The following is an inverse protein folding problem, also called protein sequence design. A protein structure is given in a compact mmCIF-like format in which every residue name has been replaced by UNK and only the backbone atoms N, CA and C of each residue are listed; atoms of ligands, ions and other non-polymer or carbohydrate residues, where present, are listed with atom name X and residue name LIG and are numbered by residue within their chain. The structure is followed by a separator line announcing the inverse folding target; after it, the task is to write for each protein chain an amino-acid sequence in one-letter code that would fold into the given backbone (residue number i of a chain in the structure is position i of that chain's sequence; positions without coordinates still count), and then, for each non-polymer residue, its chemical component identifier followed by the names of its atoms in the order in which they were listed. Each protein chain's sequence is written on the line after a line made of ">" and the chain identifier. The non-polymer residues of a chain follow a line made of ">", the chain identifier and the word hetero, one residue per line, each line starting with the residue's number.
data_IF_344894867795
#
_entry.id   IF_344894867795
#
_cell.length_a   1.000
_cell.length_b   1.000
_cell.length_c   1.000
_cell.angle_alpha   90.00
_cell.angle_beta   90.00
_cell.angle_gamma   90.00
#
_symmetry.space_group_name_H-M   'P 1'
#
loop_
_entity.id
_entity.type
_entity.pdbx_description
1 polymer ?
#
# COMPACT_ATOMS: atom_id res chain seq x y z
N UNK A 1 -18.92 -36.12 -14.65
CA UNK A 1 -18.14 -34.96 -15.26
C UNK A 1 -18.45 -33.76 -14.21
N UNK A 2 -17.47 -33.25 -14.12
CA UNK A 2 -17.32 -32.04 -12.95
C UNK A 2 -16.57 -30.80 -14.25
N UNK A 3 -17.41 -29.97 -14.19
CA UNK A 3 -16.58 -28.44 -15.09
C UNK A 3 -16.06 -28.36 -14.33
N UNK A 4 -14.75 -27.89 -15.29
CA UNK A 4 -13.54 -27.00 -14.15
C UNK A 4 -13.65 -25.78 -14.52
N UNK A 5 -14.15 -25.03 -13.82
CA UNK A 5 -14.16 -23.61 -13.71
C UNK A 5 -12.48 -22.93 -13.97
N UNK A 6 -11.93 -22.68 -14.97
CA UNK A 6 -10.75 -22.46 -15.61
C UNK A 6 -10.94 -20.70 -15.36
N UNK A 7 -10.91 -20.23 -14.45
CA UNK A 7 -10.74 -18.59 -14.56
C UNK A 7 -9.77 -18.12 -15.19
N UNK A 8 -10.44 -17.57 -16.63
CA UNK A 8 -8.70 -17.10 -17.21
C UNK A 8 -8.04 -15.28 -16.36
N UNK A 9 -7.20 -15.91 -16.18
CA UNK A 9 -5.70 -15.14 -15.91
C UNK A 9 -5.25 -13.92 -17.20
N UNK A 10 -6.09 -12.80 -17.28
CA UNK A 10 -5.47 -11.87 -17.79
C UNK A 10 -4.65 -10.95 -17.56
N UNK A 11 -3.17 -11.59 -18.11
CA UNK A 11 -1.86 -10.93 -17.79
C UNK A 11 -2.56 -9.21 -18.85
N UNK A 12 -2.44 -8.22 -18.15
CA UNK A 12 -2.31 -7.05 -18.59
C UNK A 12 -0.55 -7.17 -19.27
N UNK A 13 -0.01 -7.12 -20.17
CA UNK A 13 1.16 -7.87 -20.86
C UNK A 13 1.58 -7.37 -22.43
N UNK A 14 2.30 -6.43 -22.51
CA UNK A 14 2.80 -5.98 -24.08
C UNK A 14 3.30 -7.68 -24.45
N UNK A 15 3.16 -7.48 -25.93
CA UNK A 15 3.20 -8.72 -25.93
C UNK A 15 4.40 -9.10 -26.48
N UNK A 16 5.62 -10.35 -25.70
CA UNK A 16 6.52 -11.04 -26.36
C UNK A 16 8.01 -10.58 -25.88
N UNK A 17 8.08 -10.91 -24.54
CA UNK A 17 9.52 -10.61 -24.43
C UNK A 17 9.72 -11.36 -23.13
N UNK A 18 10.83 -12.26 -22.50
CA UNK A 18 10.67 -13.05 -21.62
C UNK A 18 11.19 -12.26 -20.54
N UNK A 19 10.17 -12.33 -19.00
CA UNK A 19 10.62 -11.40 -18.28
C UNK A 19 12.07 -11.79 -17.66
N UNK A 20 12.65 -10.49 -17.87
CA UNK A 20 13.74 -10.36 -16.65
C UNK A 20 13.74 -9.88 -15.25
N UNK A 21 14.48 -10.31 -14.40
CA UNK A 21 13.69 -9.68 -12.97
C UNK A 21 14.39 -8.92 -12.86
N UNK A 22 14.34 -7.90 -13.82
CA UNK A 22 14.65 -6.13 -13.12
C UNK A 22 13.44 -5.45 -13.41
N UNK A 23 12.18 -5.47 -13.73
CA UNK A 23 11.52 -4.92 -14.10
C UNK A 23 10.16 -5.38 -12.82
N UNK A 24 9.84 -4.60 -12.07
CA UNK A 24 8.40 -4.03 -11.42
C UNK A 24 6.95 -4.63 -12.27
N UNK A 25 6.48 -5.65 -11.75
CA UNK A 25 5.42 -5.97 -12.30
C UNK A 25 4.42 -6.13 -11.35
N UNK A 26 2.91 -5.30 -11.69
CA UNK A 26 2.04 -5.81 -10.96
C UNK A 26 0.55 -6.80 -12.00
N UNK A 27 0.41 -7.72 -11.17
CA UNK A 27 -0.56 -8.61 -12.32
C UNK A 27 -1.57 -8.39 -11.24
N UNK A 28 -2.47 -8.25 -11.59
CA UNK A 28 -3.99 -8.60 -11.65
C UNK A 28 -4.31 -9.53 -11.65
N UNK A 29 -5.71 -10.05 -11.19
CA UNK A 29 -5.99 -11.38 -10.85
C UNK A 29 -7.71 -10.76 -11.34
N UNK A 30 -8.57 -11.38 -11.79
CA UNK A 30 -10.07 -11.09 -12.19
C UNK A 30 -10.92 -11.96 -12.93
N UNK A 31 -12.12 -11.98 -12.27
CA UNK A 31 -13.07 -13.14 -13.05
C UNK A 31 -13.43 -12.63 -14.33
N UNK A 32 -14.57 -13.68 -14.89
CA UNK A 32 -15.16 -13.23 -16.73
C UNK A 32 -15.75 -11.65 -16.39
N UNK A 33 -16.60 -11.59 -14.91
CA UNK A 33 -16.91 -10.63 -14.68
C UNK A 33 -16.42 -9.20 -14.28
N UNK A 34 -14.77 -9.11 -14.44
CA UNK A 34 -14.16 -8.32 -13.97
C UNK A 34 -13.91 -8.08 -12.59
N UNK A 35 -14.82 -8.71 -12.28
CA UNK A 35 -14.36 -8.99 -10.43
C UNK A 35 -13.10 -8.89 -9.78
N UNK A 36 -11.83 -8.49 -9.20
CA UNK A 36 -10.69 -8.50 -9.10
C UNK A 36 -10.84 -9.68 -8.09
N UNK A 37 -9.78 -10.70 -7.93
CA UNK A 37 -9.59 -11.86 -7.09
C UNK A 37 -8.12 -11.87 -6.82
N UNK A 38 -7.30 -11.09 -7.07
CA UNK A 38 -6.16 -11.11 -6.85
C UNK A 38 -5.05 -10.14 -7.27
N UNK A 39 -3.99 -9.62 -6.28
CA UNK A 39 -3.12 -8.84 -6.76
C UNK A 39 -1.66 -9.56 -6.58
N UNK A 40 -0.54 -9.58 -7.31
CA UNK A 40 0.72 -9.96 -6.92
C UNK A 40 1.82 -9.24 -7.80
N UNK A 41 2.84 -8.95 -6.99
CA UNK A 41 3.98 -8.21 -7.61
C UNK A 41 5.15 -8.78 -7.21
N UNK A 42 6.54 -8.68 -7.84
CA UNK A 42 7.81 -8.69 -8.04
C UNK A 42 8.44 -7.41 -8.56
N UNK A 43 9.53 -7.12 -7.11
CA UNK A 43 10.11 -6.34 -7.26
C UNK A 43 11.33 -6.52 -6.67
N UNK A 44 12.82 -6.03 -7.00
CA UNK A 44 14.06 -6.21 -6.32
C UNK A 44 14.19 -7.64 -5.41
N UNK A 45 13.66 -8.79 -5.90
CA UNK A 45 14.19 -10.05 -5.40
C UNK A 45 13.15 -10.34 -3.96
N UNK A 46 11.69 -8.91 -4.25
CA UNK A 46 11.08 -9.38 -3.38
C UNK A 46 9.44 -9.56 -3.93
N UNK A 47 8.72 -10.11 -3.23
CA UNK A 47 7.42 -10.29 -4.34
C UNK A 47 6.30 -10.14 -2.71
N UNK A 48 5.07 -9.87 -3.36
CA UNK A 48 3.71 -9.22 -2.33
C UNK A 48 2.69 -10.18 -3.23
N UNK A 49 1.57 -10.93 -3.03
CA UNK A 49 0.59 -11.07 -3.65
C UNK A 49 -0.26 -11.67 -2.52
N UNK A 50 -1.39 -11.79 -3.38
CA UNK A 50 -2.75 -11.87 -2.50
C UNK A 50 -4.12 -12.42 -3.46
N UNK A 51 -4.75 -13.62 -2.77
CA UNK A 51 -5.58 -14.37 -3.57
C UNK A 51 -7.05 -14.16 -2.82
N UNK A 52 -8.27 -13.89 -3.47
CA UNK A 52 -9.64 -13.97 -2.79
C UNK A 52 -10.19 -15.38 -3.18
N UNK A 53 -10.68 -16.37 -2.10
CA UNK A 53 -11.26 -17.48 -2.33
C UNK A 53 -12.82 -16.94 -2.70
N UNK A 54 -13.36 -18.25 -3.27
CA UNK A 54 -15.02 -18.03 -3.55
C UNK A 54 -15.35 -18.34 -2.25
N UNK A 55 -15.45 -18.26 -1.16
CA UNK A 55 -15.79 -18.08 -0.06
C UNK A 55 -15.65 -16.75 0.55
N UNK A 56 -14.89 -15.90 -0.05
CA UNK A 56 -14.72 -14.58 0.44
C UNK A 56 -13.37 -14.08 1.90
N UNK A 57 -12.57 -15.54 1.54
CA UNK A 57 -11.20 -15.40 2.44
C UNK A 57 -10.20 -14.51 1.71
N UNK A 58 -9.31 -13.98 2.24
CA UNK A 58 -8.04 -13.84 1.74
C UNK A 58 -6.49 -14.18 2.11
N UNK A 59 -5.95 -14.78 1.41
CA UNK A 59 -4.92 -15.05 1.58
C UNK A 59 -3.49 -14.60 0.91
N UNK A 60 -2.81 -13.98 1.14
CA UNK A 60 -1.73 -13.09 1.27
C UNK A 60 -0.27 -13.90 1.73
N UNK A 61 0.10 -13.61 0.61
CA UNK A 61 1.96 -14.32 0.99
C UNK A 61 2.95 -13.64 0.69
N UNK A 62 4.10 -13.36 1.42
CA UNK A 62 5.36 -12.02 1.04
C UNK A 62 6.67 -13.10 0.89
N UNK A 63 7.37 -12.63 0.14
CA UNK A 63 8.44 -13.54 0.29
C UNK A 63 9.89 -12.02 -0.44
N UNK A 64 11.20 -12.63 0.15
CA UNK A 64 12.12 -11.94 0.24
C UNK A 64 12.67 -11.37 1.20
N UNK A 65 13.62 -10.33 0.97
CA UNK A 65 14.60 -9.88 2.20
C UNK A 65 13.28 -8.94 3.01
N UNK A 66 13.31 -8.60 4.21
CA UNK A 66 12.81 -7.34 4.16
C UNK A 66 13.34 -6.11 4.39
N UNK A 67 12.86 -5.08 3.61
CA UNK A 67 13.73 -3.98 3.41
C UNK A 67 14.05 -2.87 5.00
N UNK A 68 14.83 -2.44 4.50
CA UNK A 68 15.23 -1.27 6.02
C UNK A 68 13.87 -0.49 6.42
N UNK A 69 13.90 0.09 7.58
CA UNK A 69 13.00 1.12 7.34
C UNK A 69 12.92 2.49 7.09
N UNK A 70 14.44 3.03 6.68
CA UNK A 70 14.49 4.29 5.41
C UNK A 70 13.66 3.86 4.08
N UNK A 71 14.10 2.80 3.85
CA UNK A 71 13.90 2.24 2.36
C UNK A 71 12.28 2.41 2.14
N UNK A 72 11.85 1.84 3.23
CA UNK A 72 10.18 1.66 3.27
C UNK A 72 9.51 2.86 3.39
N UNK A 73 9.83 3.90 4.16
CA UNK A 73 9.80 5.07 4.51
C UNK A 73 9.92 6.14 2.76
N UNK A 74 11.00 6.17 2.60
CA UNK A 74 11.26 6.68 1.37
C UNK A 74 10.37 6.25 0.42
N UNK A 75 10.46 5.08 0.32
CA UNK A 75 9.45 4.36 -1.28
C UNK A 75 8.39 4.85 -1.07
N UNK A 76 7.40 4.68 0.20
CA UNK A 76 5.87 4.79 0.46
C UNK A 76 5.90 6.58 0.28
N UNK A 77 6.52 7.57 0.64
CA UNK A 77 6.69 8.82 0.23
C UNK A 77 7.03 9.06 -0.97
N UNK A 78 7.77 8.20 -2.01
CA UNK A 78 7.94 8.24 -3.58
C UNK A 78 7.01 8.09 -4.11
N UNK A 79 6.07 6.89 -3.59
CA UNK A 79 4.99 6.24 -4.40
C UNK A 79 3.64 7.16 -4.03
N UNK A 80 3.40 7.88 -3.17
CA UNK A 80 2.44 9.11 -2.67
C UNK A 80 2.52 10.08 -3.70
N UNK A 81 4.01 10.66 -3.45
CA UNK A 81 4.61 12.03 -4.15
C UNK A 81 4.18 11.33 -5.80
N UNK A 82 4.31 10.41 -6.50
CA UNK A 82 4.16 10.25 -8.09
C UNK A 82 2.93 10.38 -8.23
N UNK A 83 2.23 9.53 -6.96
CA UNK A 83 0.21 9.70 -7.31
C UNK A 83 -0.03 11.00 -7.49
N UNK A 84 0.07 11.88 -6.53
CA UNK A 84 -0.28 13.29 -6.61
C UNK A 84 -0.10 13.63 -7.38
N UNK A 85 1.40 14.16 -8.28
CA UNK A 85 1.70 14.48 -9.50
C UNK A 85 1.03 14.06 -10.86
N UNK A 86 0.45 12.72 -10.70
CA UNK A 86 -0.53 11.80 -11.67
C UNK A 86 -1.45 12.79 -11.71
N UNK A 87 -2.10 13.54 -10.49
CA UNK A 87 -3.34 14.66 -10.58
C UNK A 87 -2.83 16.03 -10.57
N UNK A 88 -1.60 16.21 -11.03
CA UNK A 88 -1.40 17.66 -11.38
C UNK A 88 -0.74 18.24 -10.33
N UNK A 89 -0.42 17.71 -9.49
CA UNK A 89 0.76 18.56 -8.46
C UNK A 89 2.32 18.30 -9.01
N UNK A 90 3.08 19.21 -8.40
CA UNK A 90 4.60 19.18 -9.46
C UNK A 90 5.34 19.22 -7.84
N UNK A 91 5.45 17.87 -7.06
CA UNK A 91 6.01 17.62 -6.04
C UNK A 91 7.69 17.10 -6.70
N UNK A 92 8.56 17.16 -6.21
CA UNK A 92 9.61 17.31 -6.34
C UNK A 92 10.28 15.76 -5.58
N UNK A 93 11.35 14.84 -5.93
CA UNK A 93 11.62 13.55 -5.30
C UNK A 93 11.48 13.46 -3.76
N UNK A 94 10.69 12.62 -3.32
CA UNK A 94 10.57 12.07 -1.71
C UNK A 94 11.55 12.03 -0.76
N UNK A 95 12.10 12.78 0.13
CA UNK A 95 13.33 12.87 1.04
C UNK A 95 13.28 12.18 1.98
N UNK A 96 13.82 11.52 2.81
CA UNK A 96 14.07 11.09 4.40
C UNK A 96 14.59 12.25 4.78
N UNK A 97 13.48 12.71 6.26
CA UNK A 97 14.14 13.87 7.06
C UNK A 97 15.23 13.29 8.07
N UNK A 98 15.86 14.07 8.35
CA UNK A 98 17.34 13.97 9.40
C UNK A 98 16.80 13.41 10.73
N UNK A 99 16.81 12.36 10.97
CA UNK A 99 16.46 11.71 12.13
C UNK A 99 16.96 12.82 13.61
N UNK A 100 15.76 12.79 14.42
CA UNK A 100 16.02 13.29 15.06
C UNK A 100 15.04 13.90 16.54
N UNK A 101 15.06 14.66 17.06
CA UNK A 101 14.24 14.80 18.75
C UNK A 101 12.99 16.31 18.11
N UNK A 102 13.02 16.38 16.52
CA UNK A 102 12.72 17.59 15.90
C UNK A 102 11.49 16.95 15.04
N UNK A 103 11.54 15.63 14.96
CA UNK A 103 10.64 15.23 13.57
C UNK A 103 9.34 15.46 13.39
N UNK A 104 8.79 15.78 14.47
CA UNK A 104 7.40 15.91 14.75
C UNK A 104 6.57 15.22 14.28
N UNK A 105 6.98 14.15 13.98
CA UNK A 105 5.72 13.01 13.16
C UNK A 105 5.95 12.83 11.62
N UNK A 106 6.87 13.91 10.98
CA UNK A 106 7.21 13.27 9.21
C UNK A 106 8.57 12.80 8.94
N UNK A 107 8.36 11.68 8.22
CA UNK A 107 9.33 10.74 7.85
C UNK A 107 9.77 10.75 6.73
N UNK A 108 8.75 11.91 5.68
CA UNK A 108 9.70 11.87 4.94
C UNK A 108 9.42 13.35 4.06
N UNK A 109 9.89 14.00 2.83
CA UNK A 109 9.66 15.45 2.77
C UNK A 109 10.12 15.15 1.36
N UNK A 110 8.53 15.64 0.79
CA UNK A 110 8.97 16.55 -0.89
C UNK A 110 8.67 17.86 -1.13
N UNK A 111 9.40 18.55 -1.88
CA UNK A 111 9.64 20.08 -2.16
C UNK A 111 8.77 20.35 -3.18
N UNK A 112 8.11 21.34 -3.59
CA UNK A 112 7.73 21.86 -4.75
C UNK A 112 8.78 22.16 -5.70
N UNK A 113 8.42 22.00 -7.14
CA UNK A 113 9.76 22.27 -7.81
C UNK A 113 8.99 23.51 -8.57
N UNK A 114 8.45 24.30 -8.43
CA UNK A 114 7.91 25.43 -8.51
C UNK A 114 8.32 26.51 -7.71
N UNK A 115 8.29 26.14 -5.99
CA UNK A 115 8.29 27.08 -4.93
C UNK A 115 8.97 26.32 -3.81
N UNK A 116 10.31 26.35 -3.76
CA UNK A 116 10.78 25.53 -2.46
C UNK A 116 10.65 25.77 -1.41
N UNK A 117 9.68 26.79 -1.45
CA UNK A 117 9.28 26.90 0.27
C UNK A 117 7.89 25.90 0.65
N UNK A 118 7.30 25.58 -0.44
CA UNK A 118 6.31 24.56 -0.35
C UNK A 118 6.79 23.11 -0.14
N UNK A 119 6.33 22.50 1.09
CA UNK A 119 6.55 21.07 1.22
C UNK A 119 5.30 20.24 1.34
N UNK A 120 5.50 19.08 0.50
CA UNK A 120 4.85 17.79 1.22
C UNK A 120 5.01 16.98 2.26
N UNK A 121 4.74 17.18 3.43
CA UNK A 121 5.12 16.50 4.57
C UNK A 121 4.34 15.20 4.92
N UNK A 122 4.87 13.94 4.99
CA UNK A 122 4.76 12.58 4.88
C UNK A 122 4.64 12.00 6.34
N UNK A 123 4.02 11.43 7.20
CA UNK A 123 4.23 10.21 7.90
C UNK A 123 3.81 9.27 7.26
N UNK A 124 4.65 8.25 7.73
CA UNK A 124 4.43 6.63 7.43
C UNK A 124 4.27 5.71 8.31
N UNK A 125 3.12 4.86 8.32
CA UNK A 125 3.19 3.46 8.99
C UNK A 125 2.73 2.65 8.10
N UNK A 126 3.40 0.83 8.67
CA UNK A 126 2.84 0.14 7.77
C UNK A 126 1.53 -0.26 8.35
N UNK A 127 0.69 -0.96 7.09
CA UNK A 127 -0.33 -1.67 8.12
C UNK A 127 -0.47 -2.68 8.70
N UNK A 128 0.34 -3.72 7.83
CA UNK A 128 0.70 -4.97 8.28
C UNK A 128 1.90 -4.84 9.87
N UNK A 129 1.10 -4.97 10.64
CA UNK A 129 1.70 -5.39 12.24
C UNK A 129 1.95 -6.76 13.07
N UNK A 130 1.73 -7.64 12.21
CA UNK A 130 1.76 -8.84 12.52
C UNK A 130 3.51 -9.64 12.51
N UNK A 131 3.62 -10.50 13.14
CA UNK A 131 4.96 -11.20 12.80
C UNK A 131 5.55 -11.56 11.45
N UNK A 132 4.73 -11.36 10.56
CA UNK A 132 5.07 -11.20 9.28
C UNK A 132 7.41 -11.05 8.87
N UNK A 133 7.34 -9.51 9.76
CA UNK A 133 8.43 -9.30 9.52
C UNK A 133 9.57 -10.70 10.34
N UNK A 134 9.48 -11.23 11.29
CA UNK A 134 10.06 -11.99 12.12
C UNK A 134 9.66 -13.37 11.25
N UNK A 135 9.39 -13.91 10.57
CA UNK A 135 8.71 -14.96 9.91
C UNK A 135 10.25 -14.57 8.58
N UNK A 136 10.18 -13.31 7.72
CA UNK A 136 10.48 -12.84 6.67
C UNK A 136 12.10 -12.83 6.63
N UNK A 137 12.69 -12.27 7.94
CA UNK A 137 13.86 -12.55 8.64
C UNK A 137 14.55 -14.04 8.71
N UNK A 138 13.62 -14.96 8.95
CA UNK A 138 14.04 -16.41 9.24
C UNK A 138 13.90 -16.83 8.13
N UNK A 139 13.13 -17.10 7.28
CA UNK A 139 13.07 -17.72 6.02
C UNK A 139 12.62 -17.46 4.79
N UNK A 140 12.66 -16.41 4.78
CA UNK A 140 12.54 -15.46 3.71
C UNK A 140 10.99 -15.42 3.12
N UNK A 141 10.19 -15.67 3.60
CA UNK A 141 8.70 -16.49 3.24
C UNK A 141 8.04 -15.83 4.67
N UNK A 142 6.52 -15.10 4.83
CA UNK A 142 6.11 -15.16 4.75
C UNK A 142 4.69 -15.75 4.66
N UNK A 143 4.05 -16.78 5.25
CA UNK A 143 2.49 -16.70 4.83
C UNK A 143 1.78 -16.22 6.34
N UNK A 144 0.85 -15.00 5.66
CA UNK A 144 -0.42 -14.23 6.27
C UNK A 144 -1.48 -14.97 6.88
N UNK A 145 -2.07 -15.39 7.88
CA UNK A 145 -3.27 -15.24 8.33
C UNK A 145 -4.32 -15.07 7.06
N UNK A 146 -5.29 -16.36 7.06
CA UNK A 146 -6.32 -16.08 6.28
C UNK A 146 -7.61 -14.89 7.21
N UNK A 147 -8.12 -13.64 5.76
CA UNK A 147 -8.32 -12.62 6.92
C UNK A 147 -9.79 -12.60 6.28
N UNK A 148 -11.10 -12.19 6.62
CA UNK A 148 -12.02 -11.52 6.07
C UNK A 148 -11.71 -9.96 5.74
N UNK A 149 -12.69 -9.72 4.30
CA UNK A 149 -12.19 -8.26 4.37
C UNK A 149 -12.37 -7.11 5.53
N UNK A 150 -13.09 -7.80 6.50
CA UNK A 150 -13.42 -6.74 7.28
C UNK A 150 -12.42 -6.76 8.41
N UNK A 151 -11.77 -7.69 8.66
CA UNK A 151 -10.30 -8.06 9.46
C UNK A 151 -9.65 -6.86 9.10
N UNK A 152 -9.31 -6.97 7.70
CA UNK A 152 -7.98 -6.15 6.90
C UNK A 152 -8.69 -4.73 7.40
N UNK A 153 -10.38 -4.44 7.36
CA UNK A 153 -10.32 -2.88 7.80
C UNK A 153 -10.40 -2.79 9.03
N UNK A 154 -10.37 -3.06 10.10
CA UNK A 154 -10.13 -3.04 10.96
C UNK A 154 -8.23 -2.99 11.20
N UNK A 155 -7.62 -3.82 10.32
CA UNK A 155 -6.02 -3.97 10.44
C UNK A 155 -5.75 -2.53 9.91
N UNK A 156 -6.36 -1.64 8.86
CA UNK A 156 -5.60 -0.41 8.42
C UNK A 156 -6.71 0.65 9.25
N UNK A 157 -7.84 0.47 9.97
CA UNK A 157 -7.83 1.38 11.24
C UNK A 157 -6.96 1.36 12.32
N UNK A 158 -6.18 0.61 12.73
CA UNK A 158 -5.77 0.23 13.82
C UNK A 158 -4.66 0.66 13.42
N UNK A 159 -3.87 0.26 12.57
CA UNK A 159 -2.18 1.19 11.68
C UNK A 159 -2.86 2.80 11.71
N UNK A 160 -3.82 3.27 11.57
CA UNK A 160 -4.20 4.85 11.21
C UNK A 160 -4.30 4.95 13.15
N UNK A 161 -4.82 4.68 14.07
CA UNK A 161 -5.41 5.24 15.03
C UNK A 161 -3.31 5.04 15.95
N UNK A 162 -2.75 4.45 15.73
CA UNK A 162 -1.52 4.43 15.99
C UNK A 162 -0.82 5.72 16.07
N UNK A 163 -1.08 6.27 15.60
CA UNK A 163 -0.33 7.83 14.74
C UNK A 163 -0.77 8.74 15.31
N UNK A 164 -2.40 8.59 16.25
CA UNK A 164 -3.39 9.72 16.55
C UNK A 164 -2.52 10.39 17.58
N UNK A 165 -1.60 10.40 18.19
CA UNK A 165 -1.02 11.03 19.14
C UNK A 165 0.18 12.05 18.74
N UNK A 166 0.48 11.89 17.19
CA UNK A 166 1.01 13.38 16.78
C UNK A 166 0.71 14.42 16.28
N UNK A 167 1.08 15.29 16.07
CA UNK A 167 0.40 16.44 15.02
C UNK A 167 0.08 16.11 14.08
N UNK A 168 -0.75 16.95 13.42
CA UNK A 168 -1.17 16.77 11.75
C UNK A 168 -1.41 17.41 11.25
N UNK A 169 -1.67 18.64 11.28
CA UNK A 169 -1.88 19.68 10.37
C UNK A 169 -0.81 19.75 9.36
N UNK A 170 -1.04 20.03 8.14
CA UNK A 170 -0.48 20.35 7.31
C UNK A 170 0.41 18.37 6.97
N UNK A 171 0.31 17.51 7.20
CA UNK A 171 0.86 16.48 7.28
C UNK A 171 -0.35 15.66 6.66
N UNK A 172 0.74 14.81 5.45
CA UNK A 172 -0.40 13.52 4.93
C UNK A 172 0.00 12.06 5.43
N UNK A 173 -1.25 11.29 5.93
CA UNK A 173 -0.60 9.94 6.71
C UNK A 173 -0.47 9.19 5.30
N UNK A 174 0.66 8.37 5.30
CA UNK A 174 0.86 7.54 3.98
C UNK A 174 0.92 6.28 4.58
N UNK A 175 0.25 5.08 4.58
CA UNK A 175 0.05 3.35 4.96
C UNK A 175 0.27 2.71 4.15
N UNK A 176 1.83 2.15 4.36
CA UNK A 176 2.57 1.70 3.57
C UNK A 176 2.04 0.06 3.60
N UNK A 177 1.13 -0.57 2.37
CA UNK A 177 0.67 -1.52 2.28
C UNK A 177 1.46 -2.52 0.89
N UNK A 178 2.49 -1.84 0.86
CA UNK A 178 3.70 -2.68 -0.39
C UNK A 178 3.26 -4.12 -0.13
N UNK A 179 4.04 -4.52 1.18
CA UNK A 179 3.95 -5.98 1.37
C UNK A 179 2.79 -6.59 1.86
N UNK A 180 1.51 -5.85 1.86
CA UNK A 180 0.35 -5.84 2.77
C UNK A 180 -0.35 -5.78 1.47
N UNK A 181 -0.29 -6.38 1.01
CA UNK A 181 -0.87 -5.80 -0.22
C UNK A 181 -2.38 -6.20 -0.66
N UNK A 182 -3.12 -7.25 0.70
CA UNK A 182 -4.39 -7.69 1.25
C UNK A 182 -5.26 -6.81 1.11
N UNK A 183 -4.32 -5.28 1.92
CA UNK A 183 -4.82 -3.98 2.09
C UNK A 183 -5.56 -3.43 1.01
N UNK A 184 -4.73 -3.58 -0.46
CA UNK A 184 -4.79 -2.71 -1.33
C UNK A 184 -6.04 -3.36 -2.53
N UNK A 185 -6.86 -4.37 -2.07
CA UNK A 185 -7.97 -4.92 -2.94
C UNK A 185 -8.99 -4.00 -2.62
N UNK A 186 -9.27 -3.55 -3.45
CA UNK A 186 -10.95 -2.52 -3.86
C UNK A 186 -11.81 -2.89 -3.13
N UNK A 187 -12.28 -3.94 -2.49
CA UNK A 187 -13.16 -4.84 -1.96
C UNK A 187 -12.75 -3.96 -0.33
N UNK A 188 -11.93 -4.40 0.46
CA UNK A 188 -10.82 -3.55 1.46
C UNK A 188 -10.95 -1.99 1.80
N UNK A 189 -10.95 -1.62 0.54
CA UNK A 189 -11.27 0.20 0.60
C UNK A 189 -12.20 0.47 0.66
N UNK A 190 -12.78 0.29 -0.01
CA UNK A 190 -14.41 0.64 0.03
C UNK A 190 -15.14 -0.06 0.93
N UNK A 191 -14.84 -1.07 1.46
CA UNK A 191 -15.21 -1.08 2.71
C UNK A 191 -14.44 -0.20 4.18
N UNK A 192 -13.19 0.32 3.82
CA UNK A 192 -12.65 0.98 4.86
C UNK A 192 -13.33 2.46 4.71
N UNK A 193 -13.56 3.46 3.67
CA UNK A 193 -14.14 4.23 3.16
C UNK A 193 -16.01 4.07 3.86
N UNK A 194 -16.28 3.30 3.63
CA UNK A 194 -18.30 3.04 4.25
C UNK A 194 -18.14 3.18 5.42
N UNK A 195 -17.14 2.55 6.19
CA UNK A 195 -17.27 2.29 7.89
C UNK A 195 -16.51 3.63 8.42
N UNK A 196 -15.68 3.84 7.77
CA UNK A 196 -14.46 4.57 8.56
C UNK A 196 -14.00 5.49 8.02
N UNK A 197 -14.08 6.30 6.71
CA UNK A 197 -14.05 7.52 5.82
C UNK A 197 -14.22 8.58 6.59
N UNK A 198 -15.68 8.93 7.11
CA UNK A 198 -15.20 9.94 7.60
C UNK A 198 -15.07 10.13 9.00
N UNK A 199 -15.08 9.42 9.57
CA UNK A 199 -14.01 9.38 11.05
C UNK A 199 -13.02 9.72 10.56
N UNK A 200 -11.94 9.41 9.34
CA UNK A 200 -10.60 9.35 9.11
C UNK A 200 -10.10 10.72 8.53
N UNK A 201 -11.58 11.68 7.81
CA UNK A 201 -11.23 12.75 7.68
C UNK A 201 -11.19 13.89 8.78
N UNK A 202 -12.03 13.22 9.94
CA UNK A 202 -12.08 14.25 11.34
C UNK A 202 -10.79 13.60 11.81
N UNK A 203 -9.77 13.48 11.49
CA UNK A 203 -8.68 13.49 12.54
C UNK A 203 -7.72 14.76 11.92
N UNK A 204 -7.43 15.36 10.94
CA UNK A 204 -7.20 16.43 10.84
C UNK A 204 -5.40 16.13 10.00
N UNK A 205 -5.37 15.24 9.54
CA UNK A 205 -4.40 15.20 8.33
C UNK A 205 -5.08 15.85 7.25
N UNK A 206 -3.72 16.08 6.22
CA UNK A 206 -4.16 16.83 4.88
C UNK A 206 -4.84 15.53 3.68
N UNK A 207 -4.36 14.42 4.21
CA UNK A 207 -5.38 13.10 3.51
C UNK A 207 -4.28 12.23 4.01
N UNK A 208 -5.25 10.97 3.68
CA UNK A 208 -4.67 9.68 4.51
C UNK A 208 -4.70 8.70 3.25
N UNK A 209 -3.94 7.93 3.12
CA UNK A 209 -3.44 7.57 1.58
C UNK A 209 -3.16 6.07 1.91
N UNK A 210 -3.76 5.29 1.36
CA UNK A 210 -2.86 3.77 1.52
C UNK A 210 -2.30 3.52 -0.22
N UNK A 211 -1.02 3.30 0.44
CA UNK A 211 0.13 3.46 -0.55
C UNK A 211 0.54 1.55 -0.54
N UNK A 212 -0.52 1.13 -1.98
CA UNK A 212 0.50 -0.11 -2.40
C UNK A 212 1.69 -0.35 -3.06
N UNK A 213 1.85 -1.17 -4.25
CA UNK A 213 3.21 -1.68 -4.76
C UNK A 213 2.37 -0.93 -5.98
N UNK A 214 3.23 -0.40 -6.90
CA UNK A 214 3.08 0.34 -8.50
C UNK A 214 2.45 2.04 -7.83
N UNK A 215 1.45 1.35 -8.37
CA UNK A 215 0.25 2.58 -8.80
C UNK A 215 -0.52 2.76 -8.08
N UNK A 216 -1.19 1.42 -7.10
CA UNK A 216 -2.10 1.35 -6.27
C UNK A 216 -2.11 2.30 -4.59
N UNK A 217 -2.74 3.73 -4.99
CA UNK A 217 -2.32 4.42 -4.16
C UNK A 217 -4.16 5.03 -3.92
N UNK A 218 -4.35 4.74 -2.76
CA UNK A 218 -5.87 4.84 -2.79
C UNK A 218 -6.15 6.24 -1.36
N UNK A 219 -6.87 7.00 -1.92
CA UNK A 219 -6.92 8.07 -0.78
C UNK A 219 -8.24 7.41 0.08
N UNK A 220 -8.36 7.48 1.95
CA UNK A 220 -9.20 6.82 2.75
C UNK A 220 -9.91 8.24 3.52
N UNK A 221 -9.68 9.16 3.43
CA UNK A 221 -10.72 10.00 3.97
C UNK A 221 -11.67 10.74 3.29
N UNK A 222 -11.72 10.73 1.99
CA UNK A 222 -12.48 11.00 0.49
C UNK A 222 -13.30 9.83 -0.04
N UNK A 223 -14.73 10.13 -0.28
CA UNK A 223 -15.42 9.26 -1.28
C UNK A 223 -14.58 9.02 -2.52
N UNK A 224 -15.00 8.16 -3.53
CA UNK A 224 -14.14 7.79 -4.64
C UNK A 224 -14.76 9.19 -5.76
#
# INVERSE_FOLDING_TARGET
>A
MADKDTGESRMVQAEGEAITPSESALVIKMTETGEITGLSTARDGREAGVDVTPDGRVIARTAGAWPLKAEREQRTGQSLTNHLNRQGASWGPAELTEGGKQEDGVDCIAVDTEDDTVKLLIQTTVVDRTDTWKQLAQSQTAAHPEMTIEQIVEAIKTAIESKQTRPKKGIHLALDATDSINATLPPATNAFRAAYGSWTAGLGYEGVYLVGPETLVSRLDAPD
#
